data_IF_776795544649
#
_entry.id   IF_776795544649
#
_cell.length_a   1.000
_cell.length_b   1.000
_cell.length_c   1.000
_cell.angle_alpha   90.00
_cell.angle_beta   90.00
_cell.angle_gamma   90.00
#
_symmetry.space_group_name_H-M   'P 1'
#
loop_
_entity.id
_entity.type
_entity.pdbx_description
1 polymer ?
#
# COMPACT_ATOMS: atom_id res chain seq x y z
N UNK A 1 -12.22 28.36 21.00
CA UNK A 1 -12.53 27.60 20.83
C UNK A 1 -12.43 27.27 18.89
N UNK A 2 -11.49 27.24 18.21
CA UNK A 2 -11.16 27.21 17.08
C UNK A 2 -10.55 25.80 16.25
N UNK A 3 -11.14 24.94 15.46
CA UNK A 3 -10.67 23.56 15.43
C UNK A 3 -9.79 23.89 13.76
N UNK A 4 -8.27 23.50 14.05
CA UNK A 4 -7.51 24.08 12.58
C UNK A 4 -7.93 22.78 11.86
N UNK A 5 -8.57 22.90 10.86
CA UNK A 5 -8.93 21.57 10.09
C UNK A 5 -7.30 21.34 9.21
N UNK A 6 -7.55 19.96 9.15
CA UNK A 6 -6.54 19.28 8.33
C UNK A 6 -6.41 19.22 6.93
N UNK A 7 -5.18 18.99 7.03
CA UNK A 7 -4.69 18.95 5.07
C UNK A 7 -3.80 18.00 5.05
N UNK A 8 -4.15 16.48 5.18
CA UNK A 8 -3.58 15.84 4.92
C UNK A 8 -3.23 16.17 3.47
N UNK A 9 -2.31 16.53 3.14
CA UNK A 9 -1.65 16.25 1.64
C UNK A 9 -1.00 14.82 0.97
N UNK A 10 -1.71 13.99 1.19
CA UNK A 10 -1.11 13.03 0.05
C UNK A 10 -1.17 13.29 -1.27
N UNK A 11 -0.03 13.91 -1.72
CA UNK A 11 0.10 14.24 -2.94
C UNK A 11 0.40 12.93 -3.66
N UNK A 12 -0.54 12.85 -5.17
CA UNK A 12 -1.20 11.87 -6.22
C UNK A 12 0.30 11.80 -7.20
N UNK A 13 0.72 10.82 -6.93
CA UNK A 13 2.14 10.13 -7.67
C UNK A 13 1.76 10.22 -9.00
N UNK A 14 2.60 11.46 -9.99
CA UNK A 14 2.58 11.75 -10.82
C UNK A 14 2.86 10.94 -12.31
N UNK A 15 2.83 10.97 -13.12
CA UNK A 15 2.78 9.76 -14.43
C UNK A 15 3.79 9.68 -14.71
N UNK A 16 4.82 9.51 -14.70
CA UNK A 16 6.32 9.65 -14.52
C UNK A 16 7.44 8.30 -14.25
N UNK A 17 6.48 7.53 -13.82
CA UNK A 17 7.15 6.00 -12.87
C UNK A 17 6.16 4.87 -13.96
N UNK A 18 6.66 4.59 -14.78
CA UNK A 18 6.38 3.17 -15.45
C UNK A 18 7.23 1.95 -15.57
N UNK A 19 8.27 2.16 -14.53
CA UNK A 19 9.52 1.05 -14.45
C UNK A 19 8.35 0.28 -13.44
N UNK A 20 7.84 -0.87 -14.36
CA UNK A 20 6.95 -1.87 -13.62
C UNK A 20 8.43 -2.93 -13.13
N UNK A 21 8.66 -3.49 -11.79
CA UNK A 21 9.35 -4.38 -11.38
C UNK A 21 9.35 -5.64 -11.06
N UNK A 22 9.38 -6.89 -11.26
CA UNK A 22 9.20 -8.28 -10.76
C UNK A 22 9.80 -8.62 -9.43
N UNK A 23 8.96 -8.88 -8.23
CA UNK A 23 9.02 -9.32 -7.42
C UNK A 23 8.54 -10.52 -6.86
N UNK A 24 9.08 -11.55 -6.58
CA UNK A 24 8.94 -12.84 -6.24
C UNK A 24 9.07 -12.87 -4.44
N UNK A 25 7.95 -13.03 -4.10
CA UNK A 25 8.22 -13.85 -2.83
C UNK A 25 7.33 -14.96 -2.26
N UNK A 26 7.12 -15.48 -0.98
CA UNK A 26 6.30 -16.37 -0.61
C UNK A 26 4.72 -16.07 0.19
N UNK A 27 3.92 -16.07 -0.44
CA UNK A 27 2.99 -15.68 0.03
C UNK A 27 2.10 -16.72 0.78
N UNK A 28 1.65 -17.37 2.58
CA UNK A 28 1.04 -18.23 2.90
C UNK A 28 1.77 -19.71 2.38
N UNK A 29 2.85 -19.87 2.41
CA UNK A 29 3.26 -21.03 1.70
C UNK A 29 3.09 -21.19 0.31
N UNK A 30 2.40 -20.45 -0.34
CA UNK A 30 2.84 -20.66 -1.75
C UNK A 30 3.56 -19.10 -2.04
N UNK A 31 4.77 -20.11 -3.64
CA UNK A 31 5.32 -18.90 -4.27
C UNK A 31 4.51 -18.47 -4.85
N UNK A 32 5.19 -16.82 -5.36
CA UNK A 32 4.02 -15.45 -5.81
C UNK A 32 4.96 -15.05 -6.49
N UNK A 33 4.76 -14.56 -7.92
CA UNK A 33 5.41 -13.46 -8.57
C UNK A 33 4.11 -12.61 -8.62
N UNK A 34 4.79 -10.90 -8.44
CA UNK A 34 3.80 -9.62 -8.67
C UNK A 34 4.65 -9.17 -9.51
N UNK A 35 4.03 -8.09 -10.71
CA UNK A 35 4.36 -6.88 -11.30
C UNK A 35 4.24 -5.54 -10.61
N UNK A 36 5.28 -4.76 -9.80
CA UNK A 36 4.78 -3.83 -8.45
C UNK A 36 5.24 -2.39 -9.61
N UNK A 37 4.56 -1.60 -9.40
CA UNK A 37 4.97 0.17 -9.98
C UNK A 37 5.63 0.52 -8.97
N UNK A 38 6.50 1.55 -8.94
CA UNK A 38 6.87 2.64 -7.93
C UNK A 38 5.93 3.70 -7.33
N UNK A 39 5.66 3.01 -5.83
CA UNK A 39 4.63 3.96 -5.30
C UNK A 39 3.76 2.89 -4.41
N UNK A 40 3.69 1.71 -5.25
CA UNK A 40 2.61 1.19 -4.82
C UNK A 40 3.20 0.32 -3.51
N UNK A 41 1.94 0.26 -2.14
CA UNK A 41 2.34 -0.19 -0.98
C UNK A 41 2.19 -1.93 -0.98
N UNK A 42 2.70 -2.63 -0.25
CA UNK A 42 2.70 -4.09 0.12
C UNK A 42 1.28 -4.09 0.49
N UNK A 43 0.51 -3.62 0.95
CA UNK A 43 -0.75 -3.27 1.65
C UNK A 43 -1.74 -3.16 0.52
N UNK A 44 -1.54 -2.52 -0.26
CA UNK A 44 -2.44 -2.53 -1.46
C UNK A 44 -1.63 -4.06 -2.46
N UNK A 45 -0.71 -4.42 -2.73
CA UNK A 45 -0.74 -5.26 -3.46
C UNK A 45 -1.29 -6.71 -2.87
N UNK A 46 -1.15 -6.67 -2.13
CA UNK A 46 -1.50 -7.53 -1.09
C UNK A 46 -3.31 -7.85 -1.46
N UNK A 47 -4.07 -6.76 -1.01
CA UNK A 47 -5.32 -6.70 -0.76
C UNK A 47 -5.82 -6.99 -1.97
N UNK A 48 -5.38 -5.87 -3.04
CA UNK A 48 -6.17 -5.51 -4.25
C UNK A 48 -5.72 -7.07 -5.44
N UNK A 49 -4.62 -7.39 -5.31
CA UNK A 49 -4.10 -8.55 -6.26
C UNK A 49 -3.88 -9.87 -5.87
N UNK A 50 -3.48 -9.81 -4.33
CA UNK A 50 -3.21 -11.26 -3.72
C UNK A 50 -5.00 -11.28 -3.13
N UNK A 51 -6.06 -10.39 -3.00
CA UNK A 51 -7.44 -10.80 -1.97
C UNK A 51 -7.08 -11.04 -1.32
N UNK A 52 -6.13 -10.41 -0.23
CA UNK A 52 -5.91 -10.50 1.29
C UNK A 52 -6.53 -9.89 2.14
N UNK A 53 -7.91 -9.58 2.02
CA UNK A 53 -8.57 -8.47 3.23
C UNK A 53 -8.29 -8.10 4.36
N UNK A 54 -7.98 -9.20 5.27
CA UNK A 54 -7.63 -9.24 6.82
C UNK A 54 -7.08 -7.89 6.96
N UNK A 55 -5.87 -7.47 6.45
CA UNK A 55 -4.93 -6.72 6.69
C UNK A 55 -5.74 -5.24 5.92
N UNK A 56 -5.72 -4.22 7.11
CA UNK A 56 -6.56 -2.79 6.87
C UNK A 56 -6.26 -1.80 6.72
N UNK A 57 -6.29 -1.20 5.82
CA UNK A 57 -5.93 0.53 5.65
C UNK A 57 -6.50 1.51 6.82
N UNK A 58 -5.90 1.37 7.94
CA UNK A 58 -6.87 2.12 9.33
C UNK A 58 -5.57 3.60 9.44
N UNK A 59 -4.35 3.72 9.07
CA UNK A 59 -3.64 5.02 9.13
C UNK A 59 -2.76 4.95 8.23
N UNK A 60 -3.01 4.24 6.78
CA UNK A 60 -1.98 4.81 6.30
C UNK A 60 -1.68 5.76 5.31
N UNK A 61 -0.63 7.05 5.43
CA UNK A 61 1.13 6.25 5.50
C UNK A 61 1.46 6.38 6.83
N UNK A 62 0.49 6.95 7.99
CA UNK A 62 1.17 7.80 9.27
C UNK A 62 1.39 6.60 10.23
N UNK A 63 0.78 5.46 9.80
CA UNK A 63 1.83 3.77 10.77
C UNK A 63 1.18 3.52 12.10
N UNK A 64 0.01 4.83 12.62
CA UNK A 64 0.12 4.68 14.28
C UNK A 64 -1.15 3.46 14.64
N UNK A 65 -1.93 2.97 13.90
CA UNK A 65 -2.66 2.07 14.26
C UNK A 65 -2.60 0.28 14.18
N UNK A 66 -2.05 0.25 13.85
CA UNK A 66 -0.89 -1.23 13.94
C UNK A 66 -1.78 -2.29 12.86
N UNK A 67 -3.01 -1.39 12.10
CA UNK A 67 -3.95 -2.74 11.48
C UNK A 67 -3.82 -3.19 10.72
N UNK A 68 -2.20 -3.19 9.67
CA UNK A 68 -1.82 -3.87 8.39
C UNK A 68 -0.36 -4.19 9.24
N UNK A 69 0.04 -4.59 9.76
CA UNK A 69 0.96 -5.09 10.87
C UNK A 69 0.74 -6.79 10.14
#
# INVERSE_FOLDING_TARGET
>A
MTISSQTDQHSAPSPADEASHTVNFTLNGAARQLQVVKGETLLEALRERCGLSSMKDGCSPQGQCGCCV
#
